data_IF_627132838532
#
_entry.id   IF_627132838532
#
_cell.length_a   1.000
_cell.length_b   1.000
_cell.length_c   1.000
_cell.angle_alpha   90.00
_cell.angle_beta   90.00
_cell.angle_gamma   90.00
#
_symmetry.space_group_name_H-M   'P 1'
#
loop_
_entity.id
_entity.type
_entity.pdbx_description
1 polymer ?
#
# COMPACT_ATOMS: atom_id res chain seq x y z
N UNK A 1 -28.23 13.20 75.99
CA UNK A 1 -28.40 14.10 75.02
C UNK A 1 -27.23 14.83 74.70
N UNK A 2 -26.32 14.48 73.73
CA UNK A 2 -25.32 15.33 73.07
C UNK A 2 -24.77 15.36 72.23
N UNK A 3 -24.92 16.63 71.51
CA UNK A 3 -24.86 16.99 70.21
C UNK A 3 -23.91 16.52 69.09
N UNK A 4 -24.16 16.35 67.97
CA UNK A 4 -22.60 16.42 67.52
C UNK A 4 -22.38 17.33 66.30
N UNK A 5 -21.52 17.67 66.92
CA UNK A 5 -20.63 19.37 66.24
C UNK A 5 -20.16 18.78 65.12
N UNK A 6 -20.25 20.04 64.06
CA UNK A 6 -20.39 19.38 62.86
C UNK A 6 -18.80 20.47 61.96
N UNK A 7 -17.62 19.65 61.62
CA UNK A 7 -16.49 20.00 61.90
C UNK A 7 -17.06 20.81 59.95
N UNK A 8 -17.30 22.15 60.17
CA UNK A 8 -16.87 22.91 58.83
C UNK A 8 -15.74 23.20 58.65
N UNK A 9 -15.40 22.16 57.58
CA UNK A 9 -13.91 22.57 56.95
C UNK A 9 -13.73 24.21 56.26
N UNK A 10 -13.14 24.91 56.69
CA UNK A 10 -12.71 25.95 56.65
C UNK A 10 -11.81 25.99 55.20
N UNK A 11 -12.28 26.31 53.89
CA UNK A 11 -12.07 26.36 52.34
C UNK A 11 -10.94 27.52 52.82
N UNK A 12 -9.46 27.10 53.08
CA UNK A 12 -8.58 28.46 52.68
C UNK A 12 -8.45 28.67 51.37
N UNK A 13 -9.27 29.91 50.70
CA UNK A 13 -9.01 30.55 49.81
C UNK A 13 -7.17 30.66 49.39
N UNK A 14 -6.84 29.93 49.22
CA UNK A 14 -5.63 30.23 48.93
C UNK A 14 -5.32 31.43 47.30
N UNK A 15 -5.04 32.45 47.93
CA UNK A 15 -5.14 33.64 47.11
C UNK A 15 -3.76 33.43 46.03
N UNK A 16 -4.26 32.67 45.00
CA UNK A 16 -2.94 32.09 43.69
C UNK A 16 -2.47 33.43 43.43
N UNK A 17 -1.33 33.82 44.79
CA UNK A 17 -0.41 35.13 43.96
C UNK A 17 0.46 34.45 42.50
N UNK A 18 -0.28 35.05 41.27
CA UNK A 18 0.47 34.81 40.15
C UNK A 18 1.90 35.24 40.19
N UNK A 19 3.03 33.98 40.96
CA UNK A 19 3.90 34.26 40.46
C UNK A 19 4.72 34.90 39.73
N UNK A 20 5.27 36.23 39.18
CA UNK A 20 5.39 36.40 37.72
C UNK A 20 6.69 35.63 37.36
N UNK A 21 6.52 35.13 36.83
CA UNK A 21 7.29 33.95 36.03
C UNK A 21 8.38 35.00 34.88
N UNK A 22 9.18 35.26 34.87
CA UNK A 22 9.75 35.47 33.69
C UNK A 22 9.56 34.88 32.75
N UNK A 23 9.37 35.52 31.34
CA UNK A 23 9.00 35.04 30.11
C UNK A 23 10.48 34.74 29.50
N UNK A 24 11.42 34.44 29.80
CA UNK A 24 13.05 33.55 29.72
C UNK A 24 12.88 32.23 30.18
N UNK A 25 12.08 31.95 31.59
CA UNK A 25 12.35 31.03 32.34
C UNK A 25 10.98 30.21 31.65
N UNK A 26 9.78 30.44 30.68
CA UNK A 26 9.03 30.34 30.01
C UNK A 26 9.46 29.21 28.92
N UNK A 27 9.48 27.86 29.01
CA UNK A 27 9.89 26.55 28.37
C UNK A 27 9.91 26.46 26.60
N UNK A 28 8.96 27.70 26.25
CA UNK A 28 8.91 28.23 24.66
C UNK A 28 10.36 29.09 24.73
N UNK A 29 10.51 30.02 25.41
CA UNK A 29 11.50 30.83 25.11
C UNK A 29 12.81 29.73 25.30
N UNK A 30 13.30 29.05 26.31
CA UNK A 30 14.26 28.18 26.33
C UNK A 30 14.61 27.41 25.30
N UNK A 31 13.79 26.68 24.83
CA UNK A 31 13.36 25.80 23.62
C UNK A 31 14.19 26.19 22.35
N UNK A 32 13.66 28.16 22.33
CA UNK A 32 13.90 28.70 21.06
C UNK A 32 15.45 29.54 21.19
N UNK A 33 16.16 28.90 22.59
CA UNK A 33 17.76 29.61 22.51
C UNK A 33 18.66 28.85 21.76
N UNK A 34 19.84 29.20 21.11
CA UNK A 34 20.35 28.07 20.71
C UNK A 34 21.05 27.58 21.60
N UNK A 35 20.98 25.96 21.77
CA UNK A 35 21.73 25.32 22.64
C UNK A 35 22.98 24.49 22.25
N UNK A 36 24.34 24.24 23.10
CA UNK A 36 25.28 23.77 22.87
C UNK A 36 24.78 22.78 22.59
N UNK A 37 25.17 22.21 21.44
CA UNK A 37 24.65 20.29 21.02
C UNK A 37 25.94 19.75 21.55
N UNK A 38 25.69 18.63 21.81
CA UNK A 38 26.31 17.11 22.24
C UNK A 38 27.22 17.06 21.04
N UNK A 39 29.15 16.65 21.21
CA UNK A 39 29.35 16.01 20.50
C UNK A 39 28.91 14.93 20.20
N UNK A 40 28.63 14.62 18.45
CA UNK A 40 28.53 13.19 17.86
C UNK A 40 29.00 12.17 18.24
N UNK A 41 28.52 10.74 18.30
CA UNK A 41 28.89 9.55 18.48
C UNK A 41 29.85 9.11 17.65
N UNK A 42 30.66 9.72 16.54
CA UNK A 42 31.36 9.49 15.60
C UNK A 42 32.36 9.37 16.08
N UNK A 43 33.33 8.10 16.07
CA UNK A 43 34.79 8.22 15.81
C UNK A 43 35.97 8.93 14.82
N UNK A 44 36.18 9.84 15.84
CA UNK A 44 36.89 11.11 15.14
C UNK A 44 38.48 10.49 14.09
N UNK A 45 38.97 9.37 14.65
CA UNK A 45 39.77 8.29 14.17
C UNK A 45 39.72 7.82 12.44
N UNK A 46 38.53 7.53 12.54
CA UNK A 46 37.98 7.07 11.07
C UNK A 46 38.65 7.88 10.14
N UNK A 47 39.46 7.08 9.13
CA UNK A 47 40.02 7.80 7.82
C UNK A 47 39.33 8.50 6.70
N UNK A 48 37.75 8.28 6.72
CA UNK A 48 36.79 9.02 6.36
C UNK A 48 36.47 10.46 6.98
N UNK A 49 36.11 10.35 8.18
CA UNK A 49 36.16 11.30 8.39
C UNK A 49 37.39 12.65 9.01
N UNK A 50 38.27 11.87 8.90
CA UNK A 50 39.72 12.14 8.75
C UNK A 50 40.36 13.31 7.45
N UNK A 51 39.46 12.76 6.88
CA UNK A 51 39.77 13.32 5.07
C UNK A 51 38.74 14.35 5.11
N UNK A 52 37.21 14.23 5.33
CA UNK A 52 36.99 15.26 5.09
C UNK A 52 36.78 16.55 6.49
N UNK A 53 37.73 16.36 8.02
CA UNK A 53 37.95 17.58 8.24
C UNK A 53 39.13 18.15 8.25
N UNK A 54 39.95 17.44 7.03
CA UNK A 54 41.12 18.13 6.57
C UNK A 54 40.46 18.95 5.38
N UNK A 55 39.02 19.20 4.88
CA UNK A 55 38.96 19.78 4.26
C UNK A 55 37.77 20.57 4.57
N UNK A 56 37.85 20.94 5.84
CA UNK A 56 37.31 22.26 7.07
C UNK A 56 35.73 21.59 7.07
N UNK A 57 35.28 19.80 7.05
CA UNK A 57 33.82 19.26 7.32
C UNK A 57 33.88 19.13 8.78
N UNK A 58 33.10 19.99 9.56
CA UNK A 58 33.42 19.10 11.01
C UNK A 58 31.58 18.38 11.59
N UNK A 59 31.54 17.38 12.02
CA UNK A 59 30.87 16.13 12.37
C UNK A 59 29.96 16.74 13.37
N UNK A 60 29.70 17.70 13.94
CA UNK A 60 29.11 18.62 15.42
C UNK A 60 28.40 19.71 14.27
N UNK A 61 28.99 20.27 13.45
CA UNK A 61 28.42 21.19 12.53
C UNK A 61 26.90 21.19 12.57
N UNK A 62 26.54 19.77 12.33
CA UNK A 62 24.71 19.89 11.76
C UNK A 62 25.12 20.40 10.35
N UNK A 63 25.57 20.69 9.47
CA UNK A 63 25.44 21.26 8.02
C UNK A 63 26.31 19.89 7.21
N UNK A 64 25.23 19.65 6.12
CA UNK A 64 25.62 18.71 4.85
C UNK A 64 26.85 18.95 4.15
N UNK A 65 27.23 18.61 3.28
CA UNK A 65 28.48 18.79 2.44
C UNK A 65 27.68 19.66 1.45
N UNK A 66 28.76 20.44 0.81
CA UNK A 66 28.29 21.02 -0.54
C UNK A 66 29.18 22.43 -0.26
N UNK A 67 28.90 23.31 -1.43
CA UNK A 67 29.65 24.74 -1.49
C UNK A 67 28.81 25.96 -1.41
N UNK A 68 27.35 25.92 -1.60
CA UNK A 68 26.84 26.89 -1.33
C UNK A 68 25.71 26.57 0.07
N UNK A 69 25.88 26.93 0.90
CA UNK A 69 25.09 27.32 2.68
C UNK A 69 25.53 25.75 3.08
N UNK A 70 26.34 24.95 2.52
CA UNK A 70 25.92 23.33 2.68
C UNK A 70 25.16 22.84 3.82
N UNK A 71 24.05 23.05 2.34
CA UNK A 71 22.59 22.30 2.22
C UNK A 71 22.82 20.65 2.15
N UNK A 72 23.88 20.49 1.81
CA UNK A 72 23.32 18.72 1.39
C UNK A 72 22.93 17.94 2.08
N UNK A 73 22.55 16.82 2.15
CA UNK A 73 21.70 15.95 2.79
C UNK A 73 22.66 15.18 4.43
N UNK A 74 22.12 15.58 5.44
CA UNK A 74 23.15 14.86 6.63
C UNK A 74 22.66 13.63 6.54
N UNK A 75 21.70 12.61 6.69
CA UNK A 75 21.74 11.41 6.96
C UNK A 75 21.01 10.95 5.82
N UNK A 76 22.30 9.07 5.55
CA UNK A 76 21.52 8.84 4.24
C UNK A 76 20.31 8.48 4.23
N UNK A 77 19.89 8.65 2.89
CA UNK A 77 18.58 7.95 2.60
C UNK A 77 18.37 6.56 2.74
N UNK A 78 17.39 6.07 2.99
CA UNK A 78 17.03 4.38 2.95
C UNK A 78 16.67 3.98 2.14
N UNK A 79 16.99 3.29 0.85
CA UNK A 79 15.91 2.81 -0.15
C UNK A 79 15.21 1.85 0.51
N UNK A 80 14.03 1.92 -0.43
CA UNK A 80 13.09 0.94 -0.23
C UNK A 80 13.38 -0.19 -1.36
N UNK A 81 13.62 -1.36 -0.71
CA UNK A 81 14.18 -2.48 -1.68
C UNK A 81 12.64 -3.20 -2.07
N UNK A 82 12.81 -3.25 -3.82
CA UNK A 82 12.07 -4.01 -4.60
C UNK A 82 12.62 -5.30 -4.49
N UNK A 83 11.84 -6.14 -4.20
CA UNK A 83 11.92 -8.13 -4.31
C UNK A 83 11.64 -8.13 -5.38
N UNK A 84 10.04 -7.99 -5.60
CA UNK A 84 9.24 -8.54 -6.93
C UNK A 84 9.28 -8.10 -8.46
N UNK A 85 9.59 -9.20 -9.07
CA UNK A 85 9.58 -9.39 -10.52
C UNK A 85 8.29 -8.15 -11.30
N UNK A 86 7.32 -8.11 -10.10
CA UNK A 86 6.04 -7.10 -10.71
C UNK A 86 6.56 -5.57 -11.53
N UNK A 87 5.90 -5.49 -12.64
CA UNK A 87 5.51 -3.58 -12.67
C UNK A 87 6.22 -3.06 -11.30
N UNK A 88 6.68 -1.70 -11.61
CA UNK A 88 6.53 -0.36 -10.25
C UNK A 88 5.20 -0.23 -10.45
N UNK A 89 4.77 -0.04 -9.43
CA UNK A 89 3.48 0.83 -8.99
C UNK A 89 2.17 -0.79 -8.87
N UNK A 90 2.52 -1.48 -9.32
CA UNK A 90 1.53 -2.96 -8.91
C UNK A 90 1.61 -3.31 -7.30
N UNK A 91 0.54 -3.07 -6.60
CA UNK A 91 0.10 -3.62 -4.86
C UNK A 91 0.40 -5.05 -4.78
N UNK A 92 0.63 -5.45 -3.72
CA UNK A 92 0.62 -6.99 -3.75
C UNK A 92 -1.11 -7.39 -3.81
N UNK A 93 -2.00 -6.73 -3.65
CA UNK A 93 -3.75 -7.49 -4.18
C UNK A 93 -3.44 -7.55 -5.70
N UNK A 94 -2.75 -6.18 -6.15
CA UNK A 94 -3.18 -6.63 -8.12
C UNK A 94 -2.30 -7.90 -8.59
N UNK A 95 -1.36 -7.90 -7.81
CA UNK A 95 -0.15 -9.53 -7.89
C UNK A 95 -1.19 -10.70 -7.66
N UNK A 96 -1.81 -10.72 -6.47
CA UNK A 96 -2.51 -11.59 -6.10
C UNK A 96 -4.19 -11.67 -7.22
N UNK A 97 -4.28 -10.94 -7.40
CA UNK A 97 -5.60 -11.12 -8.39
C UNK A 97 -4.77 -11.13 -10.18
N UNK A 98 -4.02 -10.54 -10.09
CA UNK A 98 -2.82 -11.39 -11.95
C UNK A 98 -2.91 -12.51 -11.80
N UNK A 99 -2.59 -13.15 -10.57
CA UNK A 99 -2.19 -14.63 -10.44
C UNK A 99 -3.04 -15.50 -10.23
N UNK A 100 -4.76 -14.83 -9.45
CA UNK A 100 -5.79 -16.26 -9.44
C UNK A 100 -6.45 -15.75 -11.01
N UNK A 101 -6.53 -14.63 -12.27
CA UNK A 101 -6.83 -15.02 -13.11
C UNK A 101 -5.80 -15.74 -14.16
N UNK A 102 -4.75 -15.50 -14.55
CA UNK A 102 -3.76 -16.68 -14.66
C UNK A 102 -4.07 -18.28 -14.28
N UNK A 103 -4.53 -18.46 -12.74
CA UNK A 103 -4.59 -20.03 -12.46
C UNK A 103 -6.43 -19.97 -13.21
N UNK A 104 -7.07 -19.55 -13.07
CA UNK A 104 -8.50 -20.17 -13.62
C UNK A 104 -8.74 -19.93 -15.02
N UNK A 105 -7.75 -19.03 -15.94
CA UNK A 105 -7.58 -19.23 -17.42
C UNK A 105 -6.90 -21.04 -17.68
N UNK A 106 -5.90 -21.23 -16.42
CA UNK A 106 -5.64 -22.68 -16.99
C UNK A 106 -5.91 -23.65 -16.39
N UNK A 107 -7.18 -23.44 -15.45
CA UNK A 107 -8.06 -24.61 -15.08
C UNK A 107 -9.23 -24.27 -16.43
N UNK A 108 -9.85 -23.40 -16.75
CA UNK A 108 -10.08 -23.29 -18.15
C UNK A 108 -10.05 -23.72 -19.39
N UNK A 109 -8.42 -23.76 -19.75
CA UNK A 109 -7.67 -24.69 -20.65
C UNK A 109 -7.54 -26.29 -20.33
N UNK A 110 -8.07 -26.67 -18.91
CA UNK A 110 -7.52 -28.26 -18.60
C UNK A 110 -9.17 -28.33 -19.01
N UNK A 111 -10.23 -27.82 -18.34
CA UNK A 111 -11.45 -28.39 -18.87
C UNK A 111 -11.94 -28.27 -20.09
N UNK A 112 -11.37 -27.40 -20.98
CA UNK A 112 -11.51 -27.86 -22.44
C UNK A 112 -10.92 -28.99 -23.18
N UNK A 113 -11.41 -30.03 -22.98
CA UNK A 113 -11.06 -31.59 -23.35
C UNK A 113 -11.33 -31.08 -24.86
N UNK A 114 -9.87 -31.42 -25.00
CA UNK A 114 -9.61 -31.15 -27.37
C UNK A 114 -10.38 -32.36 -27.66
N UNK A 115 -11.38 -32.72 -28.21
CA UNK A 115 -12.10 -33.61 -28.63
C UNK A 115 -11.69 -33.98 -30.25
N UNK A 116 -11.49 -35.44 -30.18
CA UNK A 116 -10.88 -36.15 -31.80
C UNK A 116 -11.19 -35.81 -32.68
N UNK A 117 -10.84 -35.86 -33.87
CA UNK A 117 -11.11 -35.93 -35.03
C UNK A 117 -12.67 -36.66 -35.49
N UNK A 118 -12.74 -38.34 -34.81
CA UNK A 118 -13.90 -38.55 -35.14
C UNK A 118 -15.19 -38.02 -34.39
N UNK A 119 -15.03 -37.02 -33.55
CA UNK A 119 -15.67 -37.24 -32.58
C UNK A 119 -16.41 -35.03 -32.89
N UNK A 120 -15.41 -34.84 -33.50
CA UNK A 120 -15.44 -33.69 -34.10
C UNK A 120 -16.63 -33.73 -35.29
N UNK A 121 -16.33 -34.57 -35.93
CA UNK A 121 -17.22 -35.41 -37.08
C UNK A 121 -18.62 -35.74 -36.71
N UNK A 122 -18.68 -36.42 -35.85
CA UNK A 122 -19.72 -36.60 -35.31
C UNK A 122 -20.90 -36.24 -34.77
N UNK A 123 -20.65 -34.99 -34.11
CA UNK A 123 -20.38 -34.13 -33.47
C UNK A 123 -21.45 -33.01 -34.68
N UNK A 124 -21.26 -32.78 -35.57
CA UNK A 124 -20.77 -31.87 -36.73
C UNK A 124 -22.23 -32.65 -37.77
N UNK A 125 -22.15 -33.80 -37.83
CA UNK A 125 -23.45 -34.38 -38.31
C UNK A 125 -24.40 -34.59 -37.66
N UNK A 126 -24.39 -34.53 -36.29
CA UNK A 126 -25.89 -34.67 -35.19
C UNK A 126 -26.48 -33.04 -35.07
N UNK A 127 -25.42 -32.20 -35.73
CA UNK A 127 -25.67 -30.68 -35.62
C UNK A 127 -26.19 -30.27 -36.86
N UNK A 128 -25.86 -30.98 -37.77
CA UNK A 128 -26.83 -30.94 -39.33
C UNK A 128 -27.82 -31.33 -39.12
N UNK A 129 -28.20 -32.56 -38.45
CA UNK A 129 -29.34 -33.24 -38.60
C UNK A 129 -30.39 -32.70 -37.65
N UNK A 130 -30.04 -32.21 -36.75
CA UNK A 130 -31.18 -31.15 -35.82
C UNK A 130 -31.66 -29.70 -36.33
N UNK A 131 -30.37 -28.99 -37.22
CA UNK A 131 -30.50 -28.44 -38.32
C UNK A 131 -31.82 -28.27 -39.02
N UNK A 132 -31.74 -29.80 -40.21
CA UNK A 132 -32.83 -30.17 -40.79
C UNK A 132 -34.02 -30.16 -40.40
N UNK A 133 -33.84 -31.08 -39.28
CA UNK A 133 -35.21 -30.77 -38.32
C UNK A 133 -35.71 -29.88 -37.96
N UNK A 134 -34.97 -28.77 -37.37
CA UNK A 134 -35.45 -27.30 -37.00
C UNK A 134 -36.37 -26.60 -38.22
N UNK A 135 -35.67 -27.17 -39.51
CA UNK A 135 -35.74 -26.65 -41.11
C UNK A 135 -37.42 -27.08 -41.39
N UNK A 136 -37.46 -28.37 -41.23
CA UNK A 136 -38.52 -28.99 -41.40
C UNK A 136 -39.54 -28.72 -40.41
N UNK A 137 -39.41 -28.67 -39.23
CA UNK A 137 -40.30 -27.81 -38.32
C UNK A 137 -41.13 -26.47 -38.64
N UNK A 138 -40.32 -25.53 -38.99
CA UNK A 138 -40.71 -24.34 -39.43
C UNK A 138 -40.97 -23.65 -40.94
N UNK A 139 -40.07 -24.69 -41.89
CA UNK A 139 -40.87 -24.27 -43.08
C UNK A 139 -41.19 -25.47 -43.69
N UNK A 140 -41.70 -26.09 -43.24
CA UNK A 140 -42.49 -27.21 -44.29
C UNK A 140 -44.12 -26.55 -43.73
N UNK A 141 -44.61 -26.64 -45.07
CA UNK A 141 -45.93 -26.16 -45.61
C UNK A 141 -47.14 -27.26 -45.26
N UNK A 142 -48.01 -27.31 -44.29
CA UNK A 142 -48.92 -28.49 -44.34
C UNK A 142 -49.29 -29.03 -44.97
N UNK A 143 -49.84 -28.05 -46.49
CA UNK A 143 -50.86 -28.59 -47.66
C UNK A 143 -49.39 -29.14 -48.48
N UNK A 144 -48.01 -28.82 -48.63
CA UNK A 144 -47.47 -29.43 -49.61
C UNK A 144 -46.53 -31.21 -49.05
N UNK A 145 -47.04 -31.02 -47.71
CA UNK A 145 -46.99 -32.73 -46.80
C UNK A 145 -47.76 -33.51 -47.11
N UNK A 146 -49.04 -32.91 -47.27
CA UNK A 146 -50.61 -33.76 -47.90
C UNK A 146 -50.27 -33.98 -49.28
N UNK A 147 -49.86 -33.18 -49.62
CA UNK A 147 -49.32 -33.53 -51.22
C UNK A 147 -48.61 -34.75 -51.63
N UNK A 148 -47.50 -34.49 -50.71
CA UNK A 148 -46.48 -35.68 -50.84
C UNK A 148 -46.86 -36.69 -49.96
N UNK A 149 -47.76 -36.83 -49.47
CA UNK A 149 -47.93 -38.49 -48.85
C UNK A 149 -46.91 -38.64 -47.49
N UNK A 150 -46.60 -37.57 -47.16
CA UNK A 150 -45.42 -38.09 -45.84
C UNK A 150 -46.54 -37.91 -44.50
N UNK A 151 -47.48 -38.40 -44.50
CA UNK A 151 -48.62 -38.33 -43.48
C UNK A 151 -49.40 -39.61 -43.52
#
# INVERSE_FOLDING_TARGET
MATKETDLDEIETTSTTTKHIPHEASMVHQICLQHSHPPSHLDRTRHGLRYLASYGWDPDSRVGLGAEGRTGILQPIKPKAKTSTSGLGLRKEDEEAIAARKGLRIQQREERQKLNAKQVRLAHLADKKKGEKLRELFYASDDIQRYLGSG
#
